data_IF_035329940164
#
_entry.id   IF_035329940164
#
_cell.length_a   1.000
_cell.length_b   1.000
_cell.length_c   1.000
_cell.angle_alpha   90.00
_cell.angle_beta   90.00
_cell.angle_gamma   90.00
#
_symmetry.space_group_name_H-M   'P 1'
#
loop_
_entity.id
_entity.type
_entity.pdbx_description
1 polymer ?
#
# COMPACT_ATOMS: atom_id res chain seq x y z
N UNK A 1 1.42 -0.02 35.61
CA UNK A 1 -0.12 -0.20 36.24
C UNK A 1 -0.97 -1.31 35.89
N UNK A 2 -2.06 -1.54 36.40
CA UNK A 2 -3.03 -2.57 36.15
C UNK A 2 -4.57 -2.04 36.74
N UNK A 3 -5.32 -2.64 35.90
CA UNK A 3 -6.68 -2.34 36.52
C UNK A 3 -7.71 -2.83 37.57
N UNK A 4 -6.58 -3.69 38.34
CA UNK A 4 -7.24 -3.72 39.71
C UNK A 4 -8.20 -4.15 39.97
N UNK A 5 -8.74 -4.85 39.28
CA UNK A 5 -9.99 -6.26 39.07
C UNK A 5 -9.35 -7.96 39.33
N UNK A 6 -10.28 -8.57 39.88
CA UNK A 6 -10.20 -9.90 39.82
C UNK A 6 -9.63 -10.22 38.66
N UNK A 7 -9.54 -10.16 37.54
CA UNK A 7 -9.33 -10.89 36.37
C UNK A 7 -7.79 -10.36 36.20
N UNK A 8 -7.05 -9.50 36.82
CA UNK A 8 -5.83 -9.55 36.75
C UNK A 8 -5.05 -10.53 37.31
N UNK A 9 -3.85 -11.06 36.87
CA UNK A 9 -3.33 -12.05 37.29
C UNK A 9 -2.47 -11.71 38.71
N UNK A 10 -2.33 -12.69 39.40
CA UNK A 10 -1.19 -12.39 40.73
C UNK A 10 0.10 -11.85 40.24
N UNK A 11 0.81 -12.14 39.57
CA UNK A 11 2.06 -11.78 38.96
C UNK A 11 1.79 -10.49 38.44
N UNK A 12 0.78 -10.15 38.28
CA UNK A 12 0.54 -8.46 37.54
C UNK A 12 0.38 -7.77 38.38
N UNK A 13 -0.33 -8.00 39.44
CA UNK A 13 -0.87 -7.36 41.08
C UNK A 13 0.44 -6.98 41.53
N UNK A 14 1.54 -7.60 41.25
CA UNK A 14 3.01 -7.48 41.84
C UNK A 14 3.79 -6.67 41.18
N UNK A 15 3.94 -6.22 40.12
CA UNK A 15 3.88 -5.49 39.81
C UNK A 15 3.66 -4.02 39.35
N UNK A 16 2.12 -3.99 40.11
CA UNK A 16 1.79 -2.41 40.29
C UNK A 16 2.01 -1.52 41.20
N UNK A 17 2.03 -0.59 40.22
CA UNK A 17 2.73 0.58 41.27
C UNK A 17 4.17 0.75 40.95
N UNK A 18 5.14 -0.03 40.28
CA UNK A 18 6.59 -0.06 40.27
C UNK A 18 6.96 0.54 39.57
N UNK A 19 7.89 1.08 40.10
CA UNK A 19 8.43 2.40 39.47
C UNK A 19 10.12 2.38 39.02
N UNK A 20 10.29 2.42 37.77
CA UNK A 20 11.87 1.62 37.26
C UNK A 20 12.77 2.62 36.07
N UNK A 21 13.76 2.56 35.87
CA UNK A 21 14.58 3.74 35.11
C UNK A 21 13.75 3.16 33.90
N UNK A 22 14.28 3.76 32.92
CA UNK A 22 13.88 3.60 31.41
C UNK A 22 14.40 2.66 30.81
N UNK A 23 15.75 2.70 31.23
CA UNK A 23 16.87 1.96 30.73
C UNK A 23 16.99 0.13 31.12
N UNK A 24 16.22 0.11 32.44
CA UNK A 24 16.31 -1.09 33.31
C UNK A 24 15.86 -2.32 32.71
N UNK A 25 16.62 -3.62 32.96
CA UNK A 25 16.53 -4.28 32.31
C UNK A 25 14.97 -5.29 32.33
N UNK A 26 14.04 -5.10 33.65
CA UNK A 26 12.86 -5.57 33.75
C UNK A 26 11.96 -5.21 32.24
N UNK A 27 12.38 -3.93 31.41
CA UNK A 27 11.55 -3.50 30.48
C UNK A 27 11.91 -3.92 29.00
N UNK A 28 12.81 -4.47 28.96
CA UNK A 28 13.49 -5.81 27.72
C UNK A 28 11.72 -6.59 27.42
N UNK A 29 11.53 -7.75 28.97
CA UNK A 29 10.81 -8.63 28.28
C UNK A 29 9.34 -8.12 29.34
N UNK A 30 8.93 -7.07 30.58
CA UNK A 30 7.80 -7.48 31.12
C UNK A 30 7.16 -5.71 30.59
N UNK A 31 7.15 -5.40 29.41
CA UNK A 31 6.53 -4.15 29.12
C UNK A 31 5.53 -5.00 28.10
N UNK A 32 3.74 -4.22 28.64
CA UNK A 32 2.30 -4.67 28.13
C UNK A 32 2.28 -4.93 26.40
N UNK A 33 1.84 -5.74 25.96
CA UNK A 33 1.55 -7.07 26.55
C UNK A 33 1.81 -7.91 27.33
N UNK A 34 1.84 -8.12 28.21
CA UNK A 34 2.16 -9.17 29.21
C UNK A 34 2.06 -11.11 29.78
N UNK A 35 0.57 -11.14 29.07
CA UNK A 35 -0.12 -12.66 29.24
C UNK A 35 -1.55 -11.96 28.22
N UNK A 36 -2.05 -13.14 28.00
CA UNK A 36 -3.09 -13.41 27.19
C UNK A 36 -4.55 -12.50 28.07
N UNK A 37 -4.93 -11.79 27.12
CA UNK A 37 -6.25 -10.87 27.73
C UNK A 37 -5.65 -9.91 29.09
N UNK A 38 -3.94 -9.44 28.37
CA UNK A 38 -3.62 -8.32 29.72
C UNK A 38 -3.96 -6.99 29.59
N UNK A 39 -4.38 -6.55 30.62
CA UNK A 39 -4.67 -4.96 30.22
C UNK A 39 -4.19 -4.14 31.37
N UNK A 40 -2.65 -4.32 31.33
CA UNK A 40 -1.77 -3.49 32.29
C UNK A 40 -1.56 -2.61 31.48
N UNK A 41 -0.89 -1.25 31.40
CA UNK A 41 -0.03 -0.19 31.22
C UNK A 41 0.91 0.35 31.56
N UNK A 42 1.49 1.05 31.08
CA UNK A 42 2.76 1.83 31.86
C UNK A 42 2.94 2.98 31.08
N UNK A 43 2.85 3.94 32.21
CA UNK A 43 2.82 5.54 32.19
C UNK A 43 4.41 6.40 32.70
N UNK A 44 4.92 7.55 32.01
CA UNK A 44 6.37 7.68 32.38
C UNK A 44 5.64 8.94 33.31
N UNK A 45 6.61 9.08 34.51
CA UNK A 45 6.13 9.61 35.80
C UNK A 45 7.72 10.10 35.93
N UNK A 46 8.47 10.82 36.98
CA UNK A 46 9.44 11.57 37.45
C UNK A 46 9.27 11.16 38.84
N UNK A 47 8.68 10.66 39.10
CA UNK A 47 9.01 9.92 40.98
C UNK A 47 9.89 9.20 40.99
N UNK A 48 10.89 8.93 42.22
CA UNK A 48 12.27 8.32 42.26
C UNK A 48 11.56 6.46 42.16
N UNK A 49 12.64 6.00 41.33
CA UNK A 49 12.70 4.48 41.33
C UNK A 49 12.36 3.77 42.65
N UNK A 50 11.19 2.72 42.23
CA UNK A 50 10.79 1.63 43.59
C UNK A 50 12.43 0.88 43.93
N UNK A 51 12.35 0.66 45.48
CA UNK A 51 13.72 0.12 45.87
C UNK A 51 14.64 -1.26 45.09
N UNK A 52 15.41 -1.43 44.28
CA UNK A 52 15.88 -3.09 43.60
C UNK A 52 15.38 -4.44 44.19
N UNK A 53 15.13 -4.43 45.83
CA UNK A 53 14.90 -5.69 46.51
C UNK A 53 13.28 -5.53 46.17
N UNK A 54 12.44 -4.52 46.25
CA UNK A 54 10.79 -4.83 45.75
C UNK A 54 10.90 -4.86 44.39
N UNK A 55 11.57 -5.12 43.38
CA UNK A 55 11.08 -5.08 41.85
C UNK A 55 10.72 -7.05 42.12
N UNK A 56 9.46 -6.70 41.54
CA UNK A 56 8.99 -8.67 41.46
C UNK A 56 9.71 -9.29 40.56
N UNK A 57 9.31 -10.26 39.93
CA UNK A 57 10.30 -11.55 38.95
C UNK A 57 9.92 -11.34 37.98
N UNK A 58 10.69 -11.59 36.80
CA UNK A 58 10.30 -10.96 35.70
C UNK A 58 9.50 -12.03 34.87
N UNK A 59 8.51 -11.88 33.94
CA UNK A 59 7.44 -12.26 33.15
C UNK A 59 7.41 -13.58 33.34
N UNK A 60 6.45 -14.40 33.49
CA UNK A 60 6.71 -16.01 33.30
C UNK A 60 6.24 -16.66 32.07
N UNK A 61 5.53 -16.01 31.25
CA UNK A 61 5.15 -16.52 30.10
C UNK A 61 6.03 -15.52 28.71
N UNK A 62 7.24 -17.21 28.67
CA UNK A 62 8.04 -17.06 27.58
C UNK A 62 7.28 -15.95 26.31
N UNK A 63 5.91 -16.66 25.60
CA UNK A 63 5.38 -16.28 24.56
C UNK A 63 5.25 -14.70 24.50
N UNK A 64 5.17 -14.08 25.74
CA UNK A 64 4.97 -12.17 25.66
C UNK A 64 5.90 -11.74 26.07
N UNK A 65 7.30 -12.32 26.34
CA UNK A 65 8.59 -11.53 26.93
C UNK A 65 8.71 -10.50 25.51
N UNK A 66 8.77 -9.60 25.88
CA UNK A 66 8.99 -8.42 24.65
C UNK A 66 8.50 -7.50 25.14
N UNK A 67 9.02 -5.92 24.46
CA UNK A 67 9.47 -5.00 24.73
C UNK A 67 8.27 -4.18 22.99
N UNK A 68 7.16 -3.81 22.75
CA UNK A 68 7.05 -3.57 21.90
C UNK A 68 7.61 -1.71 21.28
N UNK A 69 7.59 -1.17 22.57
CA UNK A 69 8.69 -0.10 22.39
C UNK A 69 9.80 0.08 21.90
N UNK A 70 10.62 -1.44 22.08
CA UNK A 70 12.11 -1.35 21.56
C UNK A 70 11.90 -2.39 20.25
N UNK A 71 11.19 -3.39 20.20
CA UNK A 71 11.33 -4.18 19.04
C UNK A 71 10.35 -3.92 18.30
N UNK A 72 9.10 -2.62 18.20
CA UNK A 72 8.17 -2.23 17.13
C UNK A 72 7.34 -3.33 16.95
N UNK A 73 7.14 -4.32 17.52
CA UNK A 73 5.85 -5.58 17.53
C UNK A 73 5.36 -5.82 18.63
N UNK A 74 3.98 -5.88 18.84
CA UNK A 74 3.11 -6.26 19.91
C UNK A 74 3.63 -7.25 20.33
N UNK A 75 3.98 -8.49 19.72
CA UNK A 75 3.87 -9.90 19.97
C UNK A 75 5.75 -10.10 19.36
N UNK A 76 6.37 -10.85 20.13
CA UNK A 76 7.84 -11.47 19.63
C UNK A 76 7.25 -12.60 18.60
N UNK A 77 6.71 -13.53 19.01
CA UNK A 77 5.77 -14.23 17.61
C UNK A 77 4.67 -13.68 17.39
N UNK A 78 3.91 -14.86 16.67
CA UNK A 78 2.05 -15.45 16.62
C UNK A 78 1.81 -15.90 17.37
N UNK A 79 1.94 -15.54 18.77
CA UNK A 79 1.25 -16.31 20.15
C UNK A 79 -0.12 -17.06 19.67
N UNK A 80 -0.89 -16.28 19.10
CA UNK A 80 -2.15 -16.54 18.92
C UNK A 80 -2.15 -18.06 17.26
N UNK A 81 -0.76 -18.08 17.19
CA UNK A 81 -0.62 -19.34 15.97
C UNK A 81 -1.15 -20.94 16.52
N UNK A 82 -0.85 -21.30 17.86
CA UNK A 82 -1.48 -22.36 18.41
C UNK A 82 -2.59 -23.01 17.50
N UNK A 83 -2.00 -23.75 16.85
CA UNK A 83 -3.49 -25.13 16.40
C UNK A 83 -3.31 -24.73 14.48
N UNK A 84 -2.57 -23.79 14.17
CA UNK A 84 -2.45 -23.43 12.71
C UNK A 84 -1.46 -23.88 12.11
N UNK A 85 -1.36 -24.58 10.66
CA UNK A 85 -0.14 -25.49 10.06
C UNK A 85 0.54 -23.51 9.75
N UNK A 86 2.00 -24.09 9.44
CA UNK A 86 2.84 -23.26 9.20
C UNK A 86 2.30 -21.95 7.60
N UNK A 87 1.72 -22.95 6.56
CA UNK A 87 1.01 -22.35 5.57
C UNK A 87 -0.19 -21.71 5.91
N UNK A 88 -0.93 -21.81 6.86
CA UNK A 88 -2.34 -20.84 7.69
C UNK A 88 -1.11 -19.39 8.15
N UNK A 89 -0.09 -19.91 9.17
CA UNK A 89 0.39 -19.05 9.86
C UNK A 89 0.69 -17.99 8.47
N UNK A 90 1.80 -18.34 7.53
CA UNK A 90 2.04 -17.48 6.07
C UNK A 90 1.02 -16.89 5.51
N UNK A 91 -0.20 -16.88 5.40
CA UNK A 91 -1.28 -16.78 4.62
C UNK A 91 -1.76 -15.68 5.39
N UNK A 92 -1.78 -15.50 7.19
CA UNK A 92 -2.15 -15.03 7.68
C UNK A 92 -1.38 -14.29 7.58
N UNK A 93 -0.16 -13.71 7.97
CA UNK A 93 0.92 -12.79 7.69
C UNK A 93 0.88 -12.09 6.72
N UNK A 94 0.74 -12.53 5.66
CA UNK A 94 0.73 -12.36 4.26
C UNK A 94 -0.68 -10.98 3.88
N UNK A 95 -1.86 -11.70 4.61
CA UNK A 95 -2.99 -11.03 4.23
C UNK A 95 -2.89 -9.71 5.15
N UNK A 96 -2.25 -10.02 6.42
CA UNK A 96 -1.86 -8.83 7.58
C UNK A 96 -1.24 -7.98 7.32
N UNK A 97 -0.19 -8.05 6.30
CA UNK A 97 1.10 -7.29 5.49
C UNK A 97 0.29 -6.51 4.72
N UNK A 98 -0.87 -6.95 3.28
CA UNK A 98 -1.63 -6.35 2.35
C UNK A 98 -2.53 -5.86 3.09
N UNK A 99 -3.52 -5.53 3.82
CA UNK A 99 -3.97 -4.82 4.55
C UNK A 99 -3.17 -3.25 5.42
N UNK A 100 -2.01 -3.93 6.17
CA UNK A 100 -1.57 -2.87 6.52
C UNK A 100 -1.41 -1.85 5.27
N UNK A 101 -0.31 -2.11 4.25
CA UNK A 101 0.29 -1.23 2.95
C UNK A 101 -1.16 -0.73 2.20
N UNK A 102 -2.05 -1.33 2.53
CA UNK A 102 -3.96 -0.36 2.13
C UNK A 102 -3.84 0.79 2.83
N UNK A 103 -3.79 0.45 3.97
CA UNK A 103 -3.84 1.04 5.54
C UNK A 103 -2.97 2.30 5.10
N UNK A 104 -1.92 1.91 4.87
CA UNK A 104 -0.50 3.13 4.60
C UNK A 104 -0.66 4.18 3.14
N UNK A 105 -0.93 3.08 2.12
CA UNK A 105 -1.76 3.83 1.05
C UNK A 105 -2.65 4.48 1.27
N UNK A 106 -3.93 4.24 1.76
CA UNK A 106 -5.18 4.85 2.24
C UNK A 106 -4.69 6.36 2.44
N UNK A 107 -3.86 6.28 3.49
CA UNK A 107 -3.62 7.69 4.15
C UNK A 107 -2.54 8.69 3.22
N UNK A 108 -1.36 8.02 2.72
CA UNK A 108 -0.87 9.05 1.98
C UNK A 108 -1.77 9.17 0.92
N UNK A 109 -2.67 8.57 0.24
CA UNK A 109 -3.93 9.26 -0.97
C UNK A 109 -4.80 10.21 -0.25
N UNK A 110 -5.06 10.17 0.97
CA UNK A 110 -6.29 11.16 1.43
C UNK A 110 -4.91 12.80 1.43
N UNK A 111 -3.54 12.36 2.03
CA UNK A 111 -2.76 13.86 1.99
C UNK A 111 -2.68 14.74 0.66
N UNK A 112 -2.47 13.56 -0.36
CA UNK A 112 -2.45 13.64 -1.73
C UNK A 112 -3.73 14.28 -2.50
N UNK A 113 -4.87 13.78 -1.88
CA UNK A 113 -6.40 14.38 -2.71
C UNK A 113 -6.58 15.55 -1.80
N UNK A 114 -5.99 16.13 -0.56
CA UNK A 114 -5.86 16.76 0.22
C UNK A 114 -5.17 18.63 -0.43
N UNK A 115 -4.11 17.99 -0.75
CA UNK A 115 -2.85 18.97 -1.67
C UNK A 115 -3.55 19.15 -2.93
N UNK A 116 -3.85 18.31 -4.08
CA UNK A 116 -4.47 18.31 -5.13
C UNK A 116 -5.68 19.32 -5.47
N UNK A 117 -6.95 18.96 -4.10
CA UNK A 117 -8.21 19.82 -4.19
C UNK A 117 -7.87 21.37 -3.79
N UNK A 118 -6.50 21.99 -3.56
CA UNK A 118 -6.03 23.05 -3.17
C UNK A 118 -5.64 23.66 -4.47
N UNK A 119 -4.91 22.55 -5.07
CA UNK A 119 -4.22 23.27 -6.71
C UNK A 119 -5.08 23.67 -7.83
N UNK A 120 -4.96 25.50 -8.20
CA UNK A 120 -5.83 25.40 -8.75
C UNK A 120 -5.70 25.02 -10.37
N UNK A 121 -4.33 24.58 -10.51
CA UNK A 121 -4.17 23.54 -11.55
C UNK A 121 -4.64 22.21 -11.95
N UNK A 122 -5.46 21.96 -10.87
CA UNK A 122 -6.11 20.35 -11.18
C UNK A 122 -7.63 20.58 -10.94
N UNK A 123 -8.49 20.12 -11.67
CA UNK A 123 -9.95 19.49 -11.95
C UNK A 123 -10.29 18.19 -11.76
N UNK A 124 -11.18 18.24 -11.40
CA UNK A 124 -12.55 16.81 -11.26
C UNK A 124 -11.68 15.72 -10.08
N UNK A 125 -10.85 16.74 -9.56
CA UNK A 125 -10.29 16.11 -8.20
C UNK A 125 -10.98 15.47 -7.40
N UNK A 126 -10.97 13.95 -6.96
CA UNK A 126 -11.90 12.97 -6.19
C UNK A 126 -11.28 12.14 -5.65
N UNK A 127 -11.54 12.01 -4.09
CA UNK A 127 -11.28 10.67 -3.11
C UNK A 127 -12.36 9.50 -2.94
N UNK A 128 -12.04 8.40 -3.21
CA UNK A 128 -12.99 7.24 -2.90
C UNK A 128 -12.82 7.13 -1.23
N UNK A 129 -13.77 7.21 -0.48
CA UNK A 129 -13.48 6.70 0.61
C UNK A 129 -13.49 5.25 1.22
N UNK A 130 -14.25 4.45 0.37
CA UNK A 130 -14.20 3.19 0.36
C UNK A 130 -12.63 2.27 0.31
N UNK A 131 -12.10 2.69 -0.75
CA UNK A 131 -10.84 2.43 -1.59
C UNK A 131 -9.83 2.79 -1.25
N UNK A 132 -9.62 4.37 -0.93
CA UNK A 132 -8.67 5.13 -0.66
C UNK A 132 -8.29 5.77 -2.33
N UNK A 133 -8.76 5.77 -3.15
CA UNK A 133 -8.38 6.01 -4.45
C UNK A 133 -8.47 7.57 -4.54
N UNK A 134 -7.66 8.19 -5.15
CA UNK A 134 -7.57 9.38 -5.96
C UNK A 134 -7.54 9.60 -7.35
N UNK A 135 -8.44 10.76 -8.32
CA UNK A 135 -8.14 10.83 -8.91
C UNK A 135 -8.07 12.85 -9.27
N UNK A 136 -7.70 12.81 -10.02
CA UNK A 136 -7.02 14.08 -10.63
C UNK A 136 -6.64 14.60 -12.26
N UNK A 137 -6.81 15.50 -12.91
CA UNK A 137 -6.93 15.89 -14.09
C UNK A 137 -6.48 17.49 -14.20
N UNK A 138 -5.17 17.20 -14.45
CA UNK A 138 -4.59 18.58 -15.00
C UNK A 138 -5.58 19.88 -15.67
N UNK A 139 -5.52 20.88 -15.52
CA UNK A 139 -6.48 21.72 -16.60
C UNK A 139 -5.84 22.23 -18.08
N UNK A 140 -4.68 21.65 -17.92
CA UNK A 140 -3.81 21.65 -19.64
C UNK A 140 -3.63 20.53 -20.29
N UNK A 141 -4.50 19.29 -19.33
CA UNK A 141 -4.61 18.16 -20.20
C UNK A 141 -5.34 17.85 -21.28
N UNK A 142 -4.87 17.45 -22.03
CA UNK A 142 -5.67 17.66 -23.01
C UNK A 142 -6.23 16.04 -23.77
N UNK A 143 -7.82 15.96 -23.29
CA UNK A 143 -8.45 14.84 -23.89
C UNK A 143 -8.77 14.93 -25.68
N UNK A 144 -7.72 13.66 -26.20
CA UNK A 144 -8.30 13.58 -27.63
C UNK A 144 -9.69 13.43 -27.95
N UNK A 145 -9.91 13.94 -29.07
CA UNK A 145 -11.62 14.06 -29.34
C UNK A 145 -12.12 12.26 -29.68
N UNK A 146 -11.26 12.23 -30.29
CA UNK A 146 -11.46 10.43 -30.06
C UNK A 146 -11.54 9.23 -29.55
N UNK A 147 -10.33 9.51 -28.14
CA UNK A 147 -9.43 8.57 -27.27
C UNK A 147 -9.89 9.25 -25.77
N UNK A 148 -10.15 10.58 -25.51
CA UNK A 148 -10.43 10.91 -24.42
C UNK A 148 -11.09 10.52 -23.16
N UNK A 149 -12.69 9.67 -24.11
CA UNK A 149 -13.24 8.91 -23.22
C UNK A 149 -12.70 7.59 -22.75
N UNK A 150 -11.60 7.01 -22.99
CA UNK A 150 -11.30 5.86 -22.71
C UNK A 150 -9.60 5.95 -21.67
N UNK A 151 -9.34 7.35 -22.00
CA UNK A 151 -8.67 8.00 -20.65
C UNK A 151 -9.26 8.01 -19.22
N UNK A 152 -10.75 8.73 -19.21
CA UNK A 152 -11.17 9.13 -18.19
C UNK A 152 -11.73 7.70 -18.02
N UNK A 153 -11.92 6.86 -18.74
CA UNK A 153 -12.64 5.47 -18.46
C UNK A 153 -11.79 4.59 -17.69
N UNK A 154 -10.40 4.65 -17.76
CA UNK A 154 -8.91 4.43 -17.53
C UNK A 154 -9.05 4.41 -16.20
N UNK A 155 -8.80 5.90 -15.91
CA UNK A 155 -8.71 6.54 -14.54
C UNK A 155 -10.09 6.57 -13.95
N UNK A 156 -10.77 6.36 -14.13
CA UNK A 156 -12.48 6.34 -12.91
C UNK A 156 -11.91 4.28 -12.47
N UNK A 157 -11.88 3.51 -13.60
CA UNK A 157 -11.73 1.93 -12.94
C UNK A 157 -10.29 2.05 -11.96
N UNK A 158 -9.69 2.90 -12.08
CA UNK A 158 -7.65 2.64 -11.42
C UNK A 158 -8.32 3.59 -9.98
N UNK A 159 -8.85 4.34 -9.95
CA UNK A 159 -9.68 5.37 -8.41
C UNK A 159 -10.02 4.42 -7.88
N UNK A 160 -11.42 3.69 -8.76
CA UNK A 160 -12.31 2.80 -8.00
C UNK A 160 -11.42 1.58 -7.20
N UNK A 161 -10.06 1.21 -8.01
CA UNK A 161 -9.27 0.02 -7.59
C UNK A 161 -8.63 0.38 -6.20
N UNK A 162 -8.57 2.16 -6.31
CA UNK A 162 -7.97 2.63 -4.78
C UNK A 162 -6.09 3.16 -5.29
N UNK A 163 -5.86 3.45 -6.53
CA UNK A 163 -5.18 3.73 -6.80
C UNK A 163 -4.97 5.49 -6.67
N UNK A 164 -3.88 6.27 -7.03
CA UNK A 164 -3.58 7.61 -6.60
C UNK A 164 -3.51 7.70 -8.30
N UNK A 165 -4.72 8.31 -9.32
CA UNK A 165 -4.48 8.59 -10.76
C UNK A 165 -4.60 9.80 -11.16
N UNK A 166 -3.45 10.47 -11.25
CA UNK A 166 -3.67 11.84 -12.20
C UNK A 166 -3.31 12.06 -13.63
N UNK A 167 -3.71 12.58 -14.23
CA UNK A 167 -3.57 12.76 -15.77
C UNK A 167 -2.59 14.37 -15.59
N UNK A 168 -1.43 14.24 -16.01
CA UNK A 168 -0.42 15.43 -16.26
C UNK A 168 -0.76 16.60 -17.50
N UNK A 169 0.06 17.87 -17.32
CA UNK A 169 -0.20 19.03 -18.45
C UNK A 169 0.36 18.45 -19.70
N UNK A 170 -0.23 18.31 -20.88
CA UNK A 170 0.08 18.13 -22.30
C UNK A 170 0.57 19.04 -23.38
N UNK A 171 1.28 20.18 -22.45
CA UNK A 171 1.94 21.40 -23.43
C UNK A 171 2.96 21.16 -23.69
N UNK A 172 2.68 21.70 -25.27
CA UNK A 172 3.84 21.33 -26.35
C UNK A 172 5.24 22.33 -26.22
N UNK A 173 5.44 23.43 -25.14
CA UNK A 173 5.96 24.00 -24.95
C UNK A 173 6.99 23.84 -23.94
N UNK A 174 7.00 22.59 -23.43
CA UNK A 174 7.90 21.69 -22.55
C UNK A 174 8.78 21.01 -23.07
N UNK A 175 10.21 21.35 -23.17
CA UNK A 175 11.24 20.55 -23.46
C UNK A 175 11.35 18.73 -22.52
N UNK A 176 10.51 17.99 -23.09
CA UNK A 176 10.59 17.07 -22.21
C UNK A 176 9.50 15.87 -22.39
N UNK A 177 9.60 14.57 -22.33
CA UNK A 177 9.07 13.26 -22.83
C UNK A 177 7.47 13.22 -21.98
N UNK A 178 6.26 13.32 -23.14
CA UNK A 178 4.75 13.73 -22.80
C UNK A 178 4.41 12.29 -22.23
N UNK A 179 4.73 11.57 -21.09
CA UNK A 179 3.86 10.62 -19.90
C UNK A 179 2.34 11.32 -20.10
N UNK A 180 1.22 10.46 -19.86
CA UNK A 180 -0.22 11.16 -19.84
C UNK A 180 -0.34 11.54 -18.46
N UNK A 181 -0.06 10.78 -17.75
CA UNK A 181 0.65 11.43 -16.14
C UNK A 181 1.03 10.15 -15.15
N UNK A 182 0.52 10.36 -13.60
CA UNK A 182 1.18 9.18 -12.69
C UNK A 182 -0.18 8.52 -12.24
N UNK A 183 0.47 7.09 -11.69
CA UNK A 183 0.08 6.23 -11.16
C UNK A 183 0.64 5.40 -9.59
N UNK A 184 0.07 6.38 -8.63
CA UNK A 184 0.65 6.09 -7.49
C UNK A 184 1.54 7.29 -7.54
N UNK A 185 2.84 6.71 -7.55
CA UNK A 185 4.15 7.25 -7.97
C UNK A 185 4.71 7.08 -9.25
N UNK A 186 4.43 5.89 -10.01
CA UNK A 186 5.40 6.12 -11.51
C UNK A 186 4.61 6.69 -12.28
N UNK A 187 5.25 6.99 -13.15
CA UNK A 187 4.70 7.28 -14.82
C UNK A 187 3.40 6.30 -15.19
N UNK A 188 2.57 6.73 -15.86
CA UNK A 188 1.97 5.37 -16.98
C UNK A 188 1.81 6.72 -18.39
N UNK A 189 1.79 5.38 -19.10
CA UNK A 189 1.18 6.37 -20.58
C UNK A 189 0.43 5.16 -21.24
N UNK A 190 -1.31 5.88 -21.57
CA UNK A 190 -2.61 5.29 -21.87
C UNK A 190 -2.40 4.43 -23.13
N UNK A 191 -2.24 3.48 -23.63
CA UNK A 191 -2.42 2.95 -24.97
C UNK A 191 -3.92 2.08 -25.44
N UNK A 192 -4.95 2.88 -26.23
CA UNK A 192 -6.00 2.19 -26.26
C UNK A 192 -5.74 1.25 -27.54
N UNK A 193 -6.33 -0.07 -27.65
CA UNK A 193 -6.10 -1.29 -28.82
C UNK A 193 -7.38 -1.40 -28.93
N UNK A 194 -7.48 -1.06 -30.57
CA UNK A 194 -8.68 -1.31 -31.03
C UNK A 194 -8.65 -2.55 -32.33
N UNK A 195 -7.67 -2.66 -32.78
CA UNK A 195 -7.18 -3.34 -34.05
C UNK A 195 -6.88 -4.99 -33.35
N UNK A 196 -7.07 -5.90 -34.04
CA UNK A 196 -7.35 -7.54 -33.51
C UNK A 196 -5.77 -7.96 -34.52
N UNK A 197 -5.16 -6.94 -35.50
CA UNK A 197 -3.62 -7.16 -35.89
C UNK A 197 -2.61 -7.62 -34.06
N UNK A 198 -1.55 -8.77 -34.94
CA UNK A 198 -1.02 -9.43 -34.05
C UNK A 198 0.16 -8.64 -33.73
N UNK A 199 0.09 -6.97 -34.03
CA UNK A 199 1.16 -6.38 -33.40
C UNK A 199 0.81 -5.06 -32.91
N UNK A 200 -0.72 -5.15 -32.19
CA UNK A 200 -1.33 -4.05 -31.29
C UNK A 200 -0.45 -3.70 -30.44
N UNK A 201 -0.75 -4.51 -29.38
CA UNK A 201 0.37 -4.60 -28.27
C UNK A 201 1.59 -3.94 -28.04
N UNK A 202 2.05 -4.54 -29.30
CA UNK A 202 3.96 -4.29 -29.52
C UNK A 202 3.87 -3.04 -29.63
N UNK A 203 2.96 -2.42 -30.56
CA UNK A 203 2.98 -0.94 -31.25
C UNK A 203 2.77 0.08 -29.82
N UNK A 204 1.58 -0.53 -29.18
CA UNK A 204 1.37 0.46 -27.86
C UNK A 204 2.37 0.38 -26.84
N UNK A 205 3.33 -0.99 -26.74
CA UNK A 205 4.37 -0.79 -25.94
C UNK A 205 5.55 0.15 -26.41
N UNK A 206 5.59 0.00 -27.82
CA UNK A 206 6.52 1.16 -27.83
C UNK A 206 6.51 2.63 -27.98
N UNK A 207 5.06 2.82 -27.60
CA UNK A 207 4.32 4.08 -27.92
C UNK A 207 4.52 4.66 -26.66
N UNK A 208 4.43 3.90 -25.30
CA UNK A 208 4.86 3.95 -24.05
C UNK A 208 6.19 4.18 -23.68
N UNK A 209 7.14 3.26 -24.26
CA UNK A 209 8.54 3.22 -24.01
C UNK A 209 8.90 4.50 -24.82
N UNK A 210 8.07 4.90 -26.03
CA UNK A 210 8.83 6.42 -26.68
C UNK A 210 8.83 7.98 -25.81
N UNK A 211 7.74 7.65 -24.89
CA UNK A 211 7.23 8.60 -23.44
C UNK A 211 7.83 8.18 -22.51
N UNK A 212 8.94 7.37 -22.30
CA UNK A 212 9.67 6.75 -21.01
C UNK A 212 8.50 6.64 -19.88
N UNK A 213 7.26 5.54 -20.15
CA UNK A 213 6.70 5.58 -18.93
C UNK A 213 7.45 4.25 -18.23
N UNK A 214 6.95 4.23 -16.78
CA UNK A 214 7.25 3.41 -16.13
C UNK A 214 6.59 1.91 -15.79
N UNK A 215 5.14 2.54 -16.14
CA UNK A 215 4.24 1.73 -16.23
C UNK A 215 3.02 1.80 -17.76
N UNK A 216 2.81 0.64 -18.71
CA UNK A 216 1.90 0.82 -20.01
C UNK A 216 0.68 -0.02 -19.18
N UNK A 217 0.11 1.39 -19.52
CA UNK A 217 -1.82 0.70 -19.48
C UNK A 217 -2.67 0.51 -21.27
N UNK A 218 -2.56 -1.00 -21.09
CA UNK A 218 -2.79 -1.13 -22.35
C UNK A 218 -4.75 -1.51 -22.41
N UNK A 219 -5.59 -0.52 -22.65
CA UNK A 219 -6.96 -0.89 -22.84
C UNK A 219 -7.60 -1.31 -23.90
N UNK A 220 -8.29 -2.74 -23.75
CA UNK A 220 -9.03 -3.14 -24.91
C UNK A 220 -10.37 -2.59 -24.48
N UNK A 221 -10.69 -1.79 -26.08
CA UNK A 221 -12.12 -1.62 -25.85
C UNK A 221 -13.28 -2.61 -25.64
N UNK A 222 -13.03 -3.65 -26.42
CA UNK A 222 -14.08 -5.11 -26.50
C UNK A 222 -13.23 -6.33 -26.20
N UNK A 223 -13.73 -7.24 -25.38
CA UNK A 223 -13.44 -8.77 -25.37
C UNK A 223 -12.68 -9.19 -26.27
N UNK A 224 -13.38 -8.92 -27.76
CA UNK A 224 -13.37 -9.63 -28.46
C UNK A 224 -11.78 -9.08 -29.34
N UNK A 225 -11.24 -8.03 -28.67
CA UNK A 225 -9.69 -7.65 -29.33
C UNK A 225 -8.67 -8.07 -28.61
N UNK A 226 -9.06 -8.78 -27.44
CA UNK A 226 -8.42 -9.44 -26.34
C UNK A 226 -8.49 -11.52 -26.38
N UNK A 227 -7.13 -11.28 -26.35
CA UNK A 227 -6.75 -13.03 -26.31
C UNK A 227 -5.27 -12.90 -25.51
N UNK A 228 -5.09 -13.86 -24.54
CA UNK A 228 -4.12 -14.01 -23.38
C UNK A 228 -3.06 -14.43 -24.66
N UNK A 229 -2.79 -15.00 -25.39
CA UNK A 229 -1.88 -15.52 -26.28
C UNK A 229 -1.26 -14.17 -27.41
N UNK A 230 -2.05 -13.38 -27.80
CA UNK A 230 -1.52 -12.14 -28.21
C UNK A 230 -0.87 -11.18 -27.70
N UNK A 231 -1.64 -10.68 -26.28
CA UNK A 231 -1.05 -10.57 -25.69
C UNK A 231 0.71 -10.90 -25.20
N UNK A 232 0.77 -11.95 -25.02
CA UNK A 232 2.12 -12.70 -23.99
C UNK A 232 3.14 -12.25 -25.56
N UNK A 233 1.88 -12.60 -26.95
CA UNK A 233 3.36 -12.51 -28.26
C UNK A 233 3.75 -11.01 -28.40
N UNK A 234 2.64 -10.50 -28.34
CA UNK A 234 3.22 -9.03 -27.99
C UNK A 234 4.02 -8.58 -27.47
N UNK A 235 4.22 -8.62 -26.10
CA UNK A 235 4.73 -8.56 -25.14
C UNK A 235 6.46 -9.10 -25.11
N UNK A 236 6.51 -10.35 -26.02
CA UNK A 236 7.23 -11.03 -26.49
C UNK A 236 8.16 -10.76 -27.30
N UNK A 237 7.24 -10.06 -28.55
CA UNK A 237 7.71 -9.49 -29.80
C UNK A 237 8.73 -7.95 -29.58
N UNK A 238 7.99 -7.48 -28.29
CA UNK A 238 8.49 -6.08 -27.74
C UNK A 238 9.76 -5.98 -26.71
N UNK A 239 9.68 -7.59 -26.00
CA UNK A 239 11.05 -7.72 -25.28
C UNK A 239 12.19 -7.80 -26.00
N UNK A 240 11.94 -8.33 -27.26
CA UNK A 240 13.15 -9.47 -28.30
C UNK A 240 13.59 -7.63 -29.17
N UNK A 241 13.44 -6.81 -29.34
CA UNK A 241 13.50 -5.54 -29.82
C UNK A 241 14.04 -4.42 -29.03
N UNK A 242 13.99 -4.09 -27.74
CA UNK A 242 14.35 -3.26 -27.07
C UNK A 242 14.73 -3.79 -25.76
N UNK A 243 15.63 -3.43 -25.24
CA UNK A 243 16.08 -3.61 -23.54
C UNK A 243 15.21 -2.71 -22.66
N UNK A 244 15.07 -1.73 -22.76
CA UNK A 244 13.80 -1.10 -22.01
C UNK A 244 12.22 -1.99 -21.36
N UNK A 245 12.11 -2.10 -19.92
CA UNK A 245 11.22 -2.50 -18.99
C UNK A 245 10.21 -1.89 -18.56
N UNK A 246 9.28 -2.10 -18.64
CA UNK A 246 8.19 -1.52 -18.12
C UNK A 246 8.18 -2.24 -15.99
N UNK A 247 8.30 -0.88 -15.58
CA UNK A 247 7.76 -1.56 -14.01
C UNK A 247 6.53 -2.20 -13.86
N UNK A 248 5.52 -2.12 -14.12
CA UNK A 248 4.51 -2.68 -14.68
C UNK A 248 4.11 -2.66 -16.01
N UNK A 249 3.21 -3.91 -16.48
CA UNK A 249 1.96 -3.73 -17.82
C UNK A 249 0.76 -4.00 -16.59
N UNK A 250 -0.21 -2.96 -17.08
CA UNK A 250 -1.54 -2.85 -16.78
C UNK A 250 -2.16 -3.48 -17.99
N UNK A 251 -3.10 -4.11 -18.07
CA UNK A 251 -3.88 -4.49 -19.31
C UNK A 251 -5.64 -4.52 -18.88
N UNK A 252 -6.45 -3.61 -19.29
CA UNK A 252 -7.33 -3.41 -18.82
C UNK A 252 -8.27 -4.35 -19.83
N UNK A 253 -9.11 -5.40 -19.52
CA UNK A 253 -10.44 -5.70 -20.84
C UNK A 253 -11.60 -5.33 -20.38
N UNK A 254 -12.36 -5.04 -21.18
CA UNK A 254 -13.90 -4.03 -20.61
C UNK A 254 -13.17 -3.66 -19.53
N UNK A 255 -13.87 -3.79 -17.89
CA UNK A 255 -13.81 -3.56 -17.02
C UNK A 255 -12.67 -4.25 -16.23
N UNK A 256 -11.99 -5.45 -16.23
CA UNK A 256 -11.17 -5.60 -15.42
C UNK A 256 -9.97 -5.41 -15.46
N UNK A 257 -8.91 -5.01 -14.44
CA UNK A 257 -7.55 -4.72 -14.57
C UNK A 257 -6.86 -6.00 -13.89
N UNK A 258 -5.92 -5.89 -14.71
CA UNK A 258 -4.99 -6.86 -14.68
C UNK A 258 -3.54 -6.50 -15.44
N UNK A 259 -2.91 -7.53 -14.09
CA UNK A 259 -1.18 -6.89 -14.74
C UNK A 259 -0.57 -8.10 -15.19
N UNK A 260 0.72 -7.61 -15.50
CA UNK A 260 1.79 -8.43 -16.37
C UNK A 260 2.88 -8.01 -16.03
#
# INVERSE_FOLDING_TARGET
MTVGDERVRDQHRDWHGKILPIDHPFWKVNFPPNDWGCRCDVERTNEEPSPEAEIPDNLKNEKFKNNPGMTGKVFPETVYAAGFTGEEVKRIKDWGQKQFERVKQYAINYKAYQRLKKDPDYLDVAFDKKTGGVKATHRLHNFDKKTGVYEKRVQDLLYKKGYKFTLDAEVSSIPGKKVDGKINQFTHDISTIRDIGGNAVKRALNHSRKKNADVAILYFENKSLFTKERLEEGIKKYNGQSEYRFSKIIYIVSNDINFH
#
